data_IF_637685359804
#
_entry.id   IF_637685359804
#
_cell.length_a   1.000
_cell.length_b   1.000
_cell.length_c   1.000
_cell.angle_alpha   90.00
_cell.angle_beta   90.00
_cell.angle_gamma   90.00
#
_symmetry.space_group_name_H-M   'P 1'
#
loop_
_entity.id
_entity.type
_entity.pdbx_description
1 polymer ?
#
# COMPACT_ATOMS: atom_id res chain seq x y z
N UNK A 1 33.21 15.17 -4.72
CA UNK A 1 32.57 14.22 -4.67
C UNK A 1 31.01 14.65 -3.80
N UNK A 2 30.52 14.38 -4.80
CA UNK A 2 29.21 15.81 -4.42
C UNK A 2 28.39 14.13 -3.76
N UNK A 3 27.67 14.51 -2.40
CA UNK A 3 26.86 13.56 -1.32
C UNK A 3 25.60 14.49 -2.38
N UNK A 4 24.59 13.27 -2.29
CA UNK A 4 23.10 13.22 -2.67
C UNK A 4 22.61 13.60 -1.41
N UNK A 5 22.33 15.32 -1.25
CA UNK A 5 21.55 15.64 -1.01
C UNK A 5 19.83 15.16 -1.17
N UNK A 6 19.09 14.39 -0.29
CA UNK A 6 17.97 14.35 -0.91
C UNK A 6 16.96 15.71 -0.18
N UNK A 7 16.38 16.20 -1.47
CA UNK A 7 16.14 17.35 -1.56
C UNK A 7 14.23 17.03 -1.07
N UNK A 8 14.26 17.29 0.25
CA UNK A 8 13.00 17.51 1.29
C UNK A 8 12.27 18.70 0.74
N UNK A 9 12.26 19.36 0.01
CA UNK A 9 11.14 20.04 -0.84
C UNK A 9 10.10 19.92 -0.96
N UNK A 10 9.83 18.54 -1.82
CA UNK A 10 8.80 17.65 -1.40
C UNK A 10 8.13 17.23 -0.14
N UNK A 11 8.36 17.50 1.14
CA UNK A 11 8.24 16.86 2.61
C UNK A 11 7.05 17.84 2.90
N UNK A 12 5.93 17.83 2.92
CA UNK A 12 4.87 19.34 3.86
C UNK A 12 5.43 18.47 4.96
N UNK A 13 5.42 19.84 6.28
CA UNK A 13 5.44 20.08 7.46
C UNK A 13 5.24 18.98 8.31
N UNK A 14 3.99 18.99 7.55
CA UNK A 14 3.37 17.57 8.82
C UNK A 14 3.89 15.95 8.26
N UNK A 15 4.37 15.91 7.23
CA UNK A 15 5.17 14.36 7.08
C UNK A 15 6.52 14.16 7.76
N UNK A 16 7.04 15.56 8.37
CA UNK A 16 8.16 15.68 8.98
C UNK A 16 7.51 15.55 10.12
N UNK A 17 6.35 15.90 10.70
CA UNK A 17 5.96 15.64 11.96
C UNK A 17 5.37 14.32 12.36
N UNK A 18 5.35 13.45 11.48
CA UNK A 18 4.99 11.89 11.38
C UNK A 18 6.23 11.02 12.03
N UNK A 19 7.25 11.52 11.45
CA UNK A 19 8.51 10.82 11.80
C UNK A 19 8.96 11.07 12.93
N UNK A 20 8.56 12.77 13.67
CA UNK A 20 9.00 12.98 15.00
C UNK A 20 8.36 12.33 15.59
N UNK A 21 6.43 12.01 15.75
CA UNK A 21 5.94 11.90 16.79
C UNK A 21 6.51 9.90 16.53
N UNK A 22 6.71 9.69 15.43
CA UNK A 22 7.31 8.03 15.36
C UNK A 22 7.97 7.81 16.34
N UNK A 23 8.94 8.86 16.72
CA UNK A 23 9.90 8.54 17.45
C UNK A 23 9.67 9.10 19.27
N UNK A 24 8.89 9.28 19.55
CA UNK A 24 8.02 9.92 20.79
C UNK A 24 7.03 8.49 21.44
N UNK A 25 7.00 7.83 20.61
CA UNK A 25 5.95 7.04 21.09
C UNK A 25 6.65 5.86 22.20
N UNK A 26 7.90 6.09 22.04
CA UNK A 26 8.80 5.02 23.02
C UNK A 26 8.90 4.68 24.38
N UNK A 27 8.12 5.12 25.13
CA UNK A 27 7.74 5.34 26.50
C UNK A 27 6.85 5.62 27.42
N UNK A 28 5.94 5.10 26.87
CA UNK A 28 4.45 4.78 27.62
C UNK A 28 3.42 3.85 27.33
N UNK A 29 3.15 3.09 28.38
CA UNK A 29 1.87 2.96 28.72
C UNK A 29 1.32 1.06 28.50
N UNK A 30 1.46 0.22 29.05
CA UNK A 30 0.54 -1.43 29.00
C UNK A 30 -0.39 -0.61 30.34
N UNK A 31 -1.57 -1.72 30.25
CA UNK A 31 -2.69 -2.32 31.07
C UNK A 31 -3.84 -1.93 30.99
N UNK A 32 -5.22 -2.56 30.96
CA UNK A 32 -5.43 -4.03 31.51
C UNK A 32 -6.64 -4.41 30.73
N UNK A 33 -6.64 -5.92 29.88
CA UNK A 33 -7.73 -6.59 29.37
C UNK A 33 -8.33 -7.33 30.62
N UNK A 34 -9.47 -7.65 30.39
CA UNK A 34 -10.48 -8.70 31.14
C UNK A 34 -10.04 -10.07 31.64
N UNK A 35 -10.85 -10.75 33.36
CA UNK A 35 -10.03 -11.21 34.27
C UNK A 35 -10.11 -12.93 33.84
N UNK A 36 -10.56 -13.59 32.53
CA UNK A 36 -10.75 -15.11 33.17
C UNK A 36 -10.18 -15.31 31.37
N UNK A 37 -8.73 -15.72 31.70
CA UNK A 37 -8.06 -15.71 30.37
C UNK A 37 -8.60 -17.42 29.27
N UNK A 38 -9.30 -18.18 30.05
CA UNK A 38 -10.00 -19.67 28.92
C UNK A 38 -10.91 -19.71 28.68
N UNK A 39 -11.74 -18.37 28.71
CA UNK A 39 -13.17 -18.19 28.38
C UNK A 39 -12.76 -17.39 27.06
N UNK A 40 -11.56 -16.89 27.09
CA UNK A 40 -11.14 -16.33 25.92
C UNK A 40 -10.93 -16.47 25.18
N UNK A 41 -9.60 -17.68 25.07
CA UNK A 41 -9.18 -18.65 24.34
C UNK A 41 -9.86 -20.00 23.52
N UNK A 42 -10.59 -19.81 24.57
CA UNK A 42 -11.67 -20.68 23.83
C UNK A 42 -12.79 -20.27 22.73
N UNK A 43 -13.42 -19.10 22.77
CA UNK A 43 -14.37 -18.53 22.27
C UNK A 43 -13.52 -18.10 20.63
N UNK A 44 -11.86 -17.34 21.18
CA UNK A 44 -11.08 -17.30 19.82
C UNK A 44 -10.49 -18.15 19.06
N UNK A 45 -10.24 -19.73 20.01
CA UNK A 45 -10.14 -21.32 19.72
C UNK A 45 -11.19 -21.28 18.25
N UNK A 46 -12.55 -21.31 18.95
CA UNK A 46 -14.02 -21.38 18.16
C UNK A 46 -14.23 -20.51 16.97
N UNK A 47 -13.82 -19.21 16.59
CA UNK A 47 -13.53 -18.36 15.63
C UNK A 47 -12.94 -18.53 14.50
N UNK A 48 -11.59 -18.81 14.99
CA UNK A 48 -11.00 -19.47 14.21
C UNK A 48 -10.41 -20.74 13.33
N UNK A 49 -11.37 -21.66 14.22
CA UNK A 49 -11.54 -23.11 13.45
C UNK A 49 -12.59 -22.91 12.29
N UNK A 50 -13.52 -22.05 12.66
CA UNK A 50 -14.84 -21.60 11.16
C UNK A 50 -14.33 -20.99 10.46
N UNK A 51 -13.29 -19.87 10.83
CA UNK A 51 -12.27 -19.28 9.44
C UNK A 51 -11.87 -20.31 8.88
N UNK A 52 -10.72 -21.22 9.53
CA UNK A 52 -9.69 -21.69 9.14
C UNK A 52 -11.08 -23.04 8.17
N UNK A 53 -12.08 -23.43 8.85
CA UNK A 53 -13.10 -24.10 7.59
C UNK A 53 -13.54 -23.40 6.11
N UNK A 54 -13.42 -22.14 6.41
CA UNK A 54 -13.51 -21.58 5.31
C UNK A 54 -12.47 -21.23 4.15
N UNK A 55 -11.37 -21.00 5.10
CA UNK A 55 -9.93 -21.05 4.16
C UNK A 55 -9.01 -22.46 3.59
N UNK A 56 -9.33 -23.52 4.28
CA UNK A 56 -9.05 -24.50 4.16
C UNK A 56 -9.66 -25.32 2.31
N UNK A 57 -10.38 -25.26 1.82
CA UNK A 57 -9.81 -24.93 0.59
C UNK A 57 -8.66 -24.55 -0.08
N UNK A 58 -7.70 -25.20 0.27
CA UNK A 58 -6.28 -24.96 -0.01
C UNK A 58 -6.53 -23.81 -1.35
N UNK A 59 -5.49 -22.97 -1.25
CA UNK A 59 -5.19 -22.04 -2.49
C UNK A 59 -4.19 -23.34 -2.83
N UNK A 60 -3.78 -24.11 -3.74
CA UNK A 60 -2.84 -24.42 -4.74
C UNK A 60 -1.89 -23.93 -4.73
N UNK A 61 -1.06 -23.52 -4.42
CA UNK A 61 -0.11 -22.67 -5.32
C UNK A 61 0.00 -23.23 -6.69
N UNK A 62 -0.46 -23.57 -7.27
CA UNK A 62 -0.15 -24.28 -8.98
C UNK A 62 -1.43 -23.84 -9.67
N UNK A 63 -1.10 -23.00 -10.42
CA UNK A 63 -1.56 -22.26 -11.47
C UNK A 63 -2.89 -20.99 -10.97
N UNK A 64 -2.29 -20.04 -11.04
CA UNK A 64 -3.38 -18.84 -11.87
C UNK A 64 -2.64 -17.80 -12.37
N UNK A 65 -2.58 -17.85 -13.20
CA UNK A 65 -2.11 -16.79 -14.25
C UNK A 65 -3.36 -15.13 -14.74
N UNK A 66 -3.83 -15.21 -13.77
CA UNK A 66 -4.84 -14.36 -13.69
C UNK A 66 -3.99 -13.12 -13.54
N UNK A 67 -5.06 -11.52 -14.09
CA UNK A 67 -4.65 -10.50 -13.53
C UNK A 67 -5.34 -10.34 -12.41
N UNK A 68 -5.03 -9.67 -11.35
CA UNK A 68 -4.84 -9.16 -10.19
C UNK A 68 -5.38 -7.96 -9.84
N UNK A 69 -6.29 -6.98 -9.12
CA UNK A 69 -6.65 -6.02 -8.79
C UNK A 69 -6.24 -5.71 -6.98
N UNK A 70 -5.58 -6.10 -6.47
CA UNK A 70 -5.56 -5.73 -4.92
C UNK A 70 -5.66 -4.55 -4.52
N UNK A 71 -6.87 -4.43 -3.34
CA UNK A 71 -7.47 -3.00 -2.55
C UNK A 71 -6.73 -3.17 -1.80
N UNK A 72 -6.33 -1.79 -0.87
CA UNK A 72 -5.94 -1.75 0.58
C UNK A 72 -6.82 -0.84 0.71
N UNK A 73 -7.43 -0.80 2.08
CA UNK A 73 -8.20 0.10 2.74
C UNK A 73 -7.54 0.97 3.97
N UNK A 74 -6.59 1.62 4.40
CA UNK A 74 -6.49 1.96 5.07
C UNK A 74 -6.44 3.69 5.66
N UNK A 75 -5.90 4.35 7.12
CA UNK A 75 -6.11 5.80 7.14
C UNK A 75 -4.84 6.13 6.72
N UNK A 76 -4.29 7.45 7.06
CA UNK A 76 -3.27 8.29 5.98
C UNK A 76 -1.91 7.58 6.59
N UNK A 77 -1.59 7.29 8.12
CA UNK A 77 -0.69 6.80 8.31
C UNK A 77 -0.81 5.51 7.95
N UNK A 78 -1.20 4.66 7.42
CA UNK A 78 -1.06 2.80 6.87
C UNK A 78 -0.69 3.38 5.44
N UNK A 79 -1.27 4.04 4.64
CA UNK A 79 -0.37 3.59 3.12
C UNK A 79 0.78 3.62 3.06
N UNK A 80 2.00 3.94 3.75
CA UNK A 80 3.03 3.34 3.84
C UNK A 80 3.34 1.62 3.89
N UNK A 81 1.95 1.54 5.02
CA UNK A 81 2.40 0.09 5.15
C UNK A 81 1.52 -0.99 4.16
N UNK A 82 0.37 -0.36 3.44
CA UNK A 82 0.17 -0.64 2.72
C UNK A 82 0.96 -1.08 1.17
N UNK A 83 1.60 0.45 0.84
CA UNK A 83 2.89 0.05 0.11
C UNK A 83 3.07 -0.66 -0.04
N UNK A 84 3.91 -1.13 1.25
CA UNK A 84 4.96 -2.33 1.54
C UNK A 84 4.39 -3.55 1.07
N UNK A 85 3.19 -4.04 1.99
CA UNK A 85 2.66 -5.18 2.06
C UNK A 85 2.20 -5.77 0.97
N UNK A 86 1.68 -4.87 -0.45
CA UNK A 86 1.63 -5.57 -1.59
C UNK A 86 2.92 -5.56 -2.58
N UNK A 87 3.78 -5.29 -2.08
CA UNK A 87 5.40 -5.67 -2.89
C UNK A 87 5.36 -7.09 -2.65
N UNK A 88 5.82 -6.85 -1.02
CA UNK A 88 5.65 -8.42 -0.07
C UNK A 88 4.85 -9.54 -0.66
N UNK A 89 3.47 -8.98 -0.38
CA UNK A 89 2.44 -10.10 -1.07
C UNK A 89 2.84 -10.98 -2.78
N UNK A 90 2.73 -9.94 -3.29
CA UNK A 90 3.29 -10.28 -4.86
C UNK A 90 4.64 -10.53 -5.12
N UNK A 91 5.67 -10.43 -3.82
CA UNK A 91 7.19 -10.97 -4.34
C UNK A 91 8.03 -9.87 -5.42
N UNK A 92 7.23 -8.71 -5.28
CA UNK A 92 7.86 -7.93 -6.31
C UNK A 92 9.09 -7.03 -5.51
N UNK A 93 9.83 -5.99 -6.18
CA UNK A 93 10.76 -5.02 -5.42
C UNK A 93 10.22 -3.50 -5.74
N UNK A 94 9.87 -2.62 -4.61
CA UNK A 94 9.49 -1.43 -4.74
C UNK A 94 10.27 -0.38 -5.50
N UNK A 95 10.14 0.00 -7.05
CA UNK A 95 10.37 1.02 -7.95
C UNK A 95 10.06 2.54 -8.19
N UNK A 96 10.26 3.45 -8.17
CA UNK A 96 9.90 4.35 -8.26
C UNK A 96 8.72 4.69 -9.35
N UNK A 97 8.87 4.16 -10.63
CA UNK A 97 7.83 3.71 -11.39
C UNK A 97 6.87 3.22 -11.05
N UNK A 98 6.99 2.09 -10.25
CA UNK A 98 5.44 1.24 -10.00
C UNK A 98 4.56 1.62 -8.95
N UNK A 99 5.30 3.08 -8.30
CA UNK A 99 4.28 3.93 -7.61
C UNK A 99 3.88 4.87 -8.27
N UNK A 100 2.62 5.36 -8.18
CA UNK A 100 2.09 6.64 -8.81
C UNK A 100 0.87 6.91 -7.72
N UNK A 101 1.63 8.21 -7.12
CA UNK A 101 0.40 9.13 -6.08
C UNK A 101 -0.51 10.18 -7.23
N UNK A 102 -1.63 9.83 -6.68
CA UNK A 102 -3.09 10.91 -7.75
C UNK A 102 -3.06 12.18 -6.35
N UNK A 103 -3.07 13.06 -7.63
CA UNK A 103 -3.97 14.55 -6.45
C UNK A 103 -5.33 14.97 -7.31
N UNK A 104 -5.88 16.19 -6.85
CA UNK A 104 -6.91 16.70 -7.44
C UNK A 104 -6.65 16.95 -8.68
N UNK A 105 -5.26 17.45 -9.43
CA UNK A 105 -4.56 17.85 -10.32
C UNK A 105 -4.02 16.51 -11.20
N UNK A 106 -4.31 15.38 -10.75
CA UNK A 106 -3.80 14.46 -11.72
C UNK A 106 -4.70 14.02 -12.83
N UNK A 107 -3.94 14.67 -13.88
CA UNK A 107 -4.35 14.12 -15.51
C UNK A 107 -5.11 12.86 -15.99
N UNK A 108 -5.70 13.04 -16.80
CA UNK A 108 -6.04 11.63 -17.77
C UNK A 108 -4.71 11.18 -18.33
N UNK A 109 -4.07 11.92 -19.04
CA UNK A 109 -2.67 11.58 -19.98
C UNK A 109 -2.04 11.02 -18.86
N UNK A 110 -1.46 10.85 -17.59
CA UNK A 110 -0.55 11.27 -16.74
C UNK A 110 -0.82 9.26 -16.06
N UNK A 111 -2.60 9.75 -15.94
CA UNK A 111 -3.03 7.98 -16.01
C UNK A 111 -3.13 7.36 -16.80
N UNK A 112 -3.12 7.28 -18.04
CA UNK A 112 -3.53 6.31 -19.41
C UNK A 112 -1.99 6.10 -19.08
N UNK A 113 -0.73 6.97 -19.37
CA UNK A 113 0.34 6.75 -19.39
C UNK A 113 0.74 5.70 -18.18
N UNK A 114 0.31 5.38 -16.62
CA UNK A 114 0.40 4.78 -15.64
C UNK A 114 -0.30 3.46 -16.42
N UNK A 115 -1.41 3.31 -16.54
CA UNK A 115 -2.24 2.22 -17.22
C UNK A 115 -1.48 1.13 -18.23
N UNK A 116 -1.14 2.28 -19.12
CA UNK A 116 -0.44 1.08 -20.19
C UNK A 116 1.27 0.75 -19.53
N UNK A 117 1.74 1.42 -18.33
CA UNK A 117 2.82 0.85 -17.85
C UNK A 117 2.51 -0.12 -16.99
N UNK A 118 1.22 -0.01 -15.82
CA UNK A 118 0.63 -1.28 -15.55
C UNK A 118 0.12 -2.66 -16.36
N UNK A 119 -0.23 -2.23 -17.18
CA UNK A 119 -0.54 -3.69 -18.45
C UNK A 119 0.39 -4.09 -19.15
N UNK A 120 1.89 -3.55 -19.58
CA UNK A 120 2.74 -4.17 -20.57
C UNK A 120 4.20 -4.24 -19.57
N UNK A 121 3.89 -4.07 -18.04
CA UNK A 121 5.11 -4.70 -17.60
C UNK A 121 5.19 -5.97 -17.02
N UNK A 122 5.07 -7.10 -17.86
CA UNK A 122 4.78 -8.81 -17.48
C UNK A 122 4.53 -9.03 -16.36
N UNK A 123 3.63 -8.77 -15.18
CA UNK A 123 2.97 -9.16 -14.59
C UNK A 123 3.82 -8.48 -13.11
N UNK A 124 4.50 -7.21 -13.28
CA UNK A 124 5.15 -6.71 -12.28
C UNK A 124 3.87 -5.69 -11.55
N UNK A 125 3.88 -5.58 -10.23
CA UNK A 125 3.00 -4.83 -9.38
C UNK A 125 3.05 -3.15 -9.75
N UNK A 126 2.46 -2.29 -10.37
CA UNK A 126 2.45 -1.01 -10.07
C UNK A 126 1.14 -1.10 -9.11
N UNK A 127 1.35 0.23 -8.51
CA UNK A 127 0.63 0.82 -7.09
C UNK A 127 -0.28 1.96 -7.55
N UNK A 128 -1.35 2.26 -7.28
CA UNK A 128 -2.40 3.86 -7.47
C UNK A 128 -2.70 4.23 -6.34
N UNK A 129 -1.59 4.81 -5.54
CA UNK A 129 -2.31 5.70 -3.96
C UNK A 129 -3.37 6.44 -4.44
N UNK A 130 -3.88 6.38 -3.24
CA UNK A 130 -5.41 7.98 -3.01
C UNK A 130 -6.11 7.72 -4.43
N UNK A 131 -6.61 7.00 -5.00
CA UNK A 131 -7.07 7.94 -6.41
C UNK A 131 -8.31 7.73 -6.31
N UNK A 132 -9.03 7.71 -4.54
CA UNK A 132 -9.59 8.77 -4.46
C UNK A 132 -9.75 10.44 -4.79
N UNK A 133 -8.29 11.40 -4.59
CA UNK A 133 -8.43 12.58 -5.04
C UNK A 133 -8.44 12.49 -6.90
N UNK A 134 -8.20 11.43 -7.37
CA UNK A 134 -8.93 11.93 -8.74
C UNK A 134 -10.25 12.32 -9.12
N UNK A 135 -10.60 13.52 -10.01
CA UNK A 135 -11.84 13.48 -10.37
C UNK A 135 -12.47 12.78 -11.18
N UNK A 136 -14.02 12.42 -10.84
CA UNK A 136 -14.93 11.26 -11.20
C UNK A 136 -14.75 11.26 -12.44
N UNK A 137 -14.64 12.21 -13.71
CA UNK A 137 -14.23 12.21 -15.02
C UNK A 137 -12.96 10.95 -15.15
N UNK A 138 -11.75 11.08 -14.69
CA UNK A 138 -10.04 10.68 -14.70
C UNK A 138 -10.62 8.99 -14.02
N UNK A 139 -11.17 9.01 -13.17
CA UNK A 139 -11.65 7.94 -12.38
C UNK A 139 -12.12 6.71 -13.74
N UNK A 140 -13.31 7.59 -14.46
CA UNK A 140 -14.10 6.69 -15.37
C UNK A 140 -13.31 6.45 -16.29
N UNK A 141 -12.80 7.73 -17.39
CA UNK A 141 -11.64 7.14 -18.14
C UNK A 141 -10.61 5.75 -17.96
N UNK A 142 -10.07 6.66 -16.63
CA UNK A 142 -9.03 4.85 -16.13
C UNK A 142 -10.14 3.31 -16.44
N UNK A 143 -10.92 3.60 -15.68
CA UNK A 143 -12.00 1.96 -15.22
C UNK A 143 -11.70 1.64 -16.99
N UNK A 144 -12.74 2.43 -17.24
CA UNK A 144 -12.84 2.53 -19.12
C UNK A 144 -11.89 1.80 -19.75
N UNK A 145 -10.78 2.19 -19.44
CA UNK A 145 -9.90 1.95 -20.50
C UNK A 145 -9.12 1.01 -20.18
N UNK A 146 -8.79 0.41 -19.08
CA UNK A 146 -8.41 -0.93 -17.83
C UNK A 146 -9.18 -1.87 -18.63
N UNK A 147 -10.04 -1.88 -18.29
CA UNK A 147 -11.17 -2.32 -19.36
C UNK A 147 -11.33 -3.19 -20.43
N UNK A 148 -10.72 -2.01 -21.54
CA UNK A 148 -10.65 -1.62 -22.80
C UNK A 148 -9.44 -2.76 -23.27
N UNK A 149 -8.10 -2.66 -22.04
CA UNK A 149 -7.00 -3.59 -22.45
C UNK A 149 -7.11 -4.60 -22.38
N UNK A 150 -7.88 -4.88 -21.24
CA UNK A 150 -7.84 -6.60 -20.34
C UNK A 150 -8.91 -6.72 -20.95
N UNK A 151 -9.73 -6.66 -22.42
CA UNK A 151 -10.78 -7.13 -23.18
C UNK A 151 -10.18 -7.56 -24.32
N UNK A 152 -9.24 -6.55 -24.69
CA UNK A 152 -8.25 -6.40 -26.03
C UNK A 152 -7.12 -7.80 -25.87
N UNK A 153 -6.48 -7.96 -24.50
CA UNK A 153 -5.70 -8.68 -24.61
C UNK A 153 -5.53 -9.39 -23.00
N UNK A 154 -6.37 -10.50 -23.12
CA UNK A 154 -7.21 -11.27 -22.07
C UNK A 154 -5.60 -12.02 -21.32
N UNK A 155 -5.10 -12.89 -22.04
CA UNK A 155 -3.88 -13.33 -21.71
C UNK A 155 -2.83 -12.32 -21.09
N UNK A 156 -2.65 -11.50 -21.24
CA UNK A 156 -1.78 -10.40 -20.64
C UNK A 156 -2.15 -10.52 -19.28
N UNK A 157 -0.95 -10.51 -18.56
CA UNK A 157 -0.49 -10.74 -17.06
C UNK A 157 -0.46 -9.14 -16.19
N UNK A 158 -1.33 -8.77 -15.80
CA UNK A 158 -1.27 -7.15 -15.09
C UNK A 158 -1.49 -7.55 -13.84
N UNK A 159 -0.71 -6.63 -12.69
CA UNK A 159 -0.95 -6.41 -11.29
C UNK A 159 -0.93 -5.20 -11.26
N UNK A 160 -2.05 -4.72 -10.47
CA UNK A 160 -2.46 -3.33 -9.68
C UNK A 160 -2.67 -3.75 -8.66
N UNK A 161 -2.25 -2.28 -7.78
CA UNK A 161 -2.34 -2.33 -6.38
C UNK A 161 -3.10 -0.94 -6.08
N UNK A 162 -3.93 -1.28 -5.72
CA UNK A 162 -4.68 0.15 -4.97
C UNK A 162 -4.19 0.05 -3.25
N UNK A 163 -4.12 1.66 -3.30
CA UNK A 163 -4.33 2.17 -1.66
C UNK A 163 -4.67 3.06 -1.41
N UNK A 164 -6.05 2.91 -0.82
CA UNK A 164 -6.72 4.20 -0.86
C UNK A 164 -7.62 4.70 0.64
N UNK A 165 -7.25 5.69 1.03
CA UNK A 165 -8.24 6.24 2.48
C UNK A 165 -9.76 6.48 2.90
N UNK A 166 -9.89 6.68 0.96
CA UNK A 166 -11.55 6.60 1.31
C UNK A 166 -12.21 4.70 1.40
N UNK A 167 -13.27 4.66 2.01
CA UNK A 167 -13.64 3.16 2.22
C UNK A 167 -14.46 2.79 0.81
N UNK A 168 -13.75 1.34 0.49
CA UNK A 168 -14.41 1.13 -0.92
C UNK A 168 -15.65 0.93 -1.41
N UNK A 169 -16.70 1.53 -0.35
CA UNK A 169 -18.03 1.54 -0.87
C UNK A 169 -18.45 2.87 -1.39
N UNK A 170 -17.43 3.76 -1.25
CA UNK A 170 -17.55 5.23 -1.66
C UNK A 170 -16.48 6.00 -2.86
N UNK A 171 -15.45 4.28 -3.25
CA UNK A 171 -14.30 4.54 -4.20
C UNK A 171 -14.89 4.24 -6.20
N UNK A 172 -15.66 4.97 -6.57
CA UNK A 172 -16.55 4.76 -8.14
C UNK A 172 -15.45 3.68 -8.59
N UNK A 173 -14.19 3.93 -8.86
CA UNK A 173 -13.24 3.36 -9.75
C UNK A 173 -13.22 2.09 -8.79
N UNK A 174 -12.49 1.99 -7.77
CA UNK A 174 -12.85 0.11 -6.96
C UNK A 174 -14.15 -0.45 -7.32
N UNK A 175 -15.06 0.56 -7.53
CA UNK A 175 -16.85 -0.30 -7.97
C UNK A 175 -16.83 -0.55 -9.16
N UNK A 176 -15.96 0.17 -10.26
CA UNK A 176 -16.38 -0.20 -11.82
C UNK A 176 -15.29 -0.95 -11.95
N UNK A 177 -14.13 -1.60 -11.14
CA UNK A 177 -13.17 -2.35 -11.40
C UNK A 177 -13.82 -3.64 -11.11
N UNK A 178 -14.59 -3.88 -10.17
CA UNK A 178 -14.91 -4.98 -9.42
C UNK A 178 -15.50 -5.74 -10.63
N UNK A 179 -16.48 -5.52 -11.51
CA UNK A 179 -16.60 -5.76 -12.81
C UNK A 179 -16.16 -6.74 -14.02
N UNK A 180 -14.96 -6.32 -13.59
CA UNK A 180 -14.36 -7.70 -14.22
C UNK A 180 -13.49 -8.95 -13.43
N UNK A 181 -13.98 -9.20 -12.34
CA UNK A 181 -14.19 -10.18 -11.30
C UNK A 181 -12.62 -10.47 -10.98
N UNK A 182 -11.84 -9.81 -11.02
CA UNK A 182 -10.38 -9.67 -10.85
C UNK A 182 -9.64 -9.16 -9.72
N UNK A 183 -10.78 -8.57 -8.73
CA UNK A 183 -10.43 -7.31 -7.60
C UNK A 183 -10.88 -8.50 -6.37
N UNK A 184 -9.92 -8.00 -5.59
CA UNK A 184 -9.20 -8.93 -4.43
C UNK A 184 -8.87 -7.97 -3.37
N UNK A 185 -9.87 -7.43 -2.12
CA UNK A 185 -9.57 -6.74 -0.92
C UNK A 185 -8.72 -7.42 -0.15
N UNK A 186 -8.09 -7.14 0.08
CA UNK A 186 -6.68 -7.19 1.41
C UNK A 186 -7.02 -6.34 3.05
N UNK A 187 -7.03 -7.13 3.71
CA UNK A 187 -7.82 -6.91 4.97
C UNK A 187 -6.45 -6.55 6.29
N UNK A 188 -6.59 -5.84 7.00
CA UNK A 188 -5.63 -5.20 7.69
C UNK A 188 -4.25 -6.23 8.15
N UNK A 189 -5.18 -7.41 8.94
CA UNK A 189 -4.52 -8.78 9.05
C UNK A 189 -3.69 -9.00 8.42
N UNK A 190 -3.83 -9.04 7.04
CA UNK A 190 -2.54 -9.38 5.72
C UNK A 190 -1.66 -8.55 5.61
N UNK A 191 -1.72 -7.48 6.12
CA UNK A 191 -0.93 -6.28 5.68
C UNK A 191 0.69 -6.97 7.05
N UNK A 192 1.59 -6.42 6.80
CA UNK A 192 2.82 -5.82 7.46
C UNK A 192 2.62 -5.62 8.95
N UNK A 193 2.92 -6.21 9.51
CA UNK A 193 3.13 -6.22 11.46
C UNK A 193 4.29 -5.37 11.40
N UNK A 194 4.27 -4.24 12.65
CA UNK A 194 4.79 -3.26 12.64
C UNK A 194 6.24 -3.60 12.52
N UNK A 195 6.87 -4.80 13.20
CA UNK A 195 8.17 -5.27 13.08
C UNK A 195 8.63 -5.60 11.73
N UNK A 196 7.75 -6.32 11.30
CA UNK A 196 8.36 -7.00 9.56
C UNK A 196 8.15 -5.74 9.16
N UNK A 197 7.36 -4.62 9.15
CA UNK A 197 7.49 -2.96 8.54
C UNK A 197 8.85 -2.28 8.35
N UNK A 198 9.26 -2.75 9.63
CA UNK A 198 10.21 -1.87 10.30
C UNK A 198 11.58 -2.74 9.60
N UNK A 199 11.68 -4.06 9.03
CA UNK A 199 12.78 -4.45 8.98
C UNK A 199 12.54 -4.56 7.33
N UNK A 200 11.84 -4.44 6.71
CA UNK A 200 11.64 -4.40 5.52
C UNK A 200 12.16 -2.68 4.81
N UNK A 201 11.81 -1.65 5.44
CA UNK A 201 11.85 -0.27 5.98
C UNK A 201 13.87 -0.25 6.18
N UNK A 202 14.42 -1.25 7.03
CA UNK A 202 15.73 -0.58 7.20
C UNK A 202 16.17 -1.83 6.12
N UNK A 203 16.16 -2.41 5.76
CA UNK A 203 16.67 -3.12 4.46
C UNK A 203 16.00 -2.58 3.48
N UNK A 204 15.32 -1.47 3.05
CA UNK A 204 15.60 -0.81 2.26
C UNK A 204 16.23 0.76 2.24
N UNK A 205 16.46 1.29 3.21
CA UNK A 205 17.53 2.63 3.67
C UNK A 205 18.75 1.88 3.79
N UNK A 206 19.10 0.83 4.63
CA UNK A 206 20.67 0.28 4.91
C UNK A 206 21.67 0.40 3.07
N UNK A 207 22.64 1.36 3.73
CA UNK A 207 23.33 1.45 2.96
C UNK A 207 23.32 2.69 1.68
N UNK A 208 22.16 3.13 1.74
CA UNK A 208 21.79 4.17 0.54
C UNK A 208 21.65 5.19 0.76
N UNK A 209 20.83 5.63 2.06
CA UNK A 209 19.92 6.86 2.21
C UNK A 209 20.51 7.07 4.09
N UNK A 210 20.65 8.31 4.34
CA UNK A 210 21.04 8.57 5.65
C UNK A 210 20.33 9.93 6.19
N UNK A 211 19.21 9.67 7.10
CA UNK A 211 18.27 10.27 7.63
C UNK A 211 18.82 11.67 8.70
N UNK A 212 19.09 12.41 8.82
CA UNK A 212 19.58 13.42 9.78
C UNK A 212 17.97 14.37 10.77
N UNK A 213 17.83 13.76 11.26
CA UNK A 213 16.38 14.25 12.62
C UNK A 213 16.75 14.53 14.04
N UNK A 214 16.08 15.85 14.67
CA UNK A 214 16.44 16.33 16.02
C UNK A 214 15.04 17.06 16.29
N UNK A 215 14.69 16.46 17.43
CA UNK A 215 13.62 17.14 18.37
C UNK A 215 13.78 18.83 18.24
N UNK A 216 14.97 19.12 18.30
CA UNK A 216 14.81 20.32 18.85
C UNK A 216 15.50 21.31 17.58
N UNK A 217 14.91 22.48 17.45
CA UNK A 217 15.55 23.24 16.36
C UNK A 217 16.92 23.71 16.62
N UNK A 218 18.30 24.19 16.04
CA UNK A 218 19.41 24.70 15.92
C UNK A 218 20.72 23.78 16.21
N UNK A 219 19.93 22.09 16.62
CA UNK A 219 21.20 21.28 16.94
C UNK A 219 21.92 20.58 15.51
N UNK A 220 22.34 22.09 14.73
CA UNK A 220 23.61 21.82 13.35
C UNK A 220 22.68 20.66 12.53
N UNK A 221 21.34 20.08 12.53
CA UNK A 221 21.39 19.42 11.31
C UNK A 221 21.97 19.74 10.19
N UNK A 222 21.80 21.04 9.53
CA UNK A 222 22.50 21.33 8.61
C UNK A 222 24.43 21.80 8.30
N UNK A 223 24.84 21.58 9.59
CA UNK A 223 26.01 21.46 9.62
C UNK A 223 26.77 19.90 9.47
N UNK A 224 25.70 19.38 9.75
CA UNK A 224 26.10 17.72 9.76
C UNK A 224 26.14 16.76 8.69
N UNK A 225 25.31 17.55 8.05
CA UNK A 225 24.99 17.36 6.34
C UNK A 225 26.16 18.14 5.61
#
# INVERSE_FOLDING_TARGET
MYEQNIDLTYFSNQQIWMVEDYLQIETKFLTKRSEQPNERLKNIARMLTVQRAKQTKAIDVKNLPLNKILVVETLYEGILRGILSLFQLTKGQPQVHHIFYCSDTTSWTEMRAFAYRCFYSQGALHQLIQPELLSALVQDQFTQFLHKLAKQQPKRLFRLGIVTTASNSHLQLVNSLKALQIVSTIQDQDLLDKTALQEVIKELIKGNSTLVTSHIAGLGKSTYI
#
